data_IF_317318771898
#
_entry.id   IF_317318771898
#
_cell.length_a   1.000
_cell.length_b   1.000
_cell.length_c   1.000
_cell.angle_alpha   90.00
_cell.angle_beta   90.00
_cell.angle_gamma   90.00
#
_symmetry.space_group_name_H-M   'P 1'
#
loop_
_entity.id
_entity.type
_entity.pdbx_description
1 polymer ?
#
# COMPACT_ATOMS: atom_id res chain seq x y z
N UNK A 1 -27.96 -25.09 18.31
CA UNK A 1 -27.85 -23.79 17.87
C UNK A 1 -25.92 -23.27 17.46
N UNK A 2 -25.87 -22.67 16.48
CA UNK A 2 -24.47 -21.77 16.09
C UNK A 2 -23.71 -21.07 17.25
N UNK A 3 -22.93 -21.52 17.64
CA UNK A 3 -22.14 -20.77 18.77
C UNK A 3 -21.19 -19.31 17.80
N UNK A 4 -22.00 -18.12 18.00
CA UNK A 4 -21.36 -17.14 17.76
C UNK A 4 -19.86 -16.65 18.04
N UNK A 5 -19.15 -17.05 19.24
CA UNK A 5 -17.91 -16.83 19.80
C UNK A 5 -17.11 -17.82 18.78
N UNK A 6 -17.85 -18.64 18.24
CA UNK A 6 -16.81 -19.60 17.15
C UNK A 6 -16.86 -19.06 15.86
N UNK A 7 -17.03 -17.48 15.43
CA UNK A 7 -16.90 -17.06 14.07
C UNK A 7 -15.48 -17.49 13.68
N UNK A 8 -14.71 -17.79 13.14
CA UNK A 8 -13.84 -18.06 12.68
C UNK A 8 -13.23 -16.65 11.68
N UNK A 9 -11.83 -16.48 12.50
CA UNK A 9 -10.94 -15.32 12.14
C UNK A 9 -10.07 -15.67 11.32
N UNK A 10 -10.28 -15.94 9.83
CA UNK A 10 -9.13 -15.89 9.03
C UNK A 10 -8.24 -15.57 8.62
N UNK A 11 -6.65 -15.53 8.58
CA UNK A 11 -6.06 -15.03 8.25
C UNK A 11 -5.14 -15.10 6.62
N UNK A 12 -5.64 -13.78 6.25
CA UNK A 12 -4.71 -13.86 4.69
C UNK A 12 -4.08 -13.25 4.42
N UNK A 13 -2.47 -14.09 3.83
CA UNK A 13 -1.47 -13.03 3.44
C UNK A 13 -1.22 -12.90 1.79
N UNK A 14 -1.19 -11.59 1.11
CA UNK A 14 -1.16 -10.65 0.34
C UNK A 14 0.47 -10.62 0.06
N UNK A 15 1.42 -11.67 -0.45
CA UNK A 15 2.44 -11.16 -0.62
C UNK A 15 2.79 -10.35 -2.04
N UNK A 16 4.23 -10.06 -1.70
CA UNK A 16 4.80 -8.65 -2.85
C UNK A 16 4.20 -9.34 -4.19
N UNK A 17 4.11 -10.37 -5.15
CA UNK A 17 4.24 -10.12 -6.24
C UNK A 17 2.48 -9.97 -6.34
N UNK A 18 1.33 -10.39 -5.26
CA UNK A 18 0.25 -10.26 -5.37
C UNK A 18 -0.13 -8.34 -5.55
N UNK A 19 0.99 -8.03 -4.64
CA UNK A 19 0.75 -6.43 -4.61
C UNK A 19 0.66 -5.66 -5.75
N UNK A 20 1.49 -5.98 -6.64
CA UNK A 20 0.94 -5.40 -7.65
C UNK A 20 -0.17 -5.29 -8.45
N UNK A 21 -0.98 -6.11 -8.17
CA UNK A 21 -2.64 -5.91 -8.50
C UNK A 21 -3.40 -6.21 -7.30
N UNK A 22 -3.05 -5.68 -6.29
CA UNK A 22 -3.56 -5.36 -5.01
C UNK A 22 -5.22 -5.16 -5.31
N UNK A 23 -5.38 -4.22 -6.35
CA UNK A 23 -7.33 -3.61 -6.19
C UNK A 23 -7.64 -5.31 -6.91
N UNK A 24 -7.19 -5.88 -7.79
CA UNK A 24 -7.50 -7.48 -8.55
C UNK A 24 -7.88 -8.07 -7.34
N UNK A 25 -7.17 -8.22 -6.60
CA UNK A 25 -6.96 -9.34 -5.57
C UNK A 25 -8.62 -9.20 -4.68
N UNK A 26 -8.35 -7.46 -3.85
CA UNK A 26 -9.32 -7.29 -2.78
C UNK A 26 -10.99 -6.98 -3.36
N UNK A 27 -10.62 -6.56 -4.84
CA UNK A 27 -12.29 -6.44 -5.53
C UNK A 27 -13.19 -7.41 -5.58
N UNK A 28 -13.16 -8.65 -5.72
CA UNK A 28 -13.33 -10.44 -5.78
C UNK A 28 -13.42 -10.11 -4.30
N UNK A 29 -12.99 -9.92 -3.05
CA UNK A 29 -13.19 -10.05 -2.15
C UNK A 29 -13.99 -9.79 -0.50
N UNK A 30 -13.88 -7.90 -1.59
CA UNK A 30 -14.99 -7.09 -1.37
C UNK A 30 -16.35 -7.04 -1.85
N UNK A 31 -16.59 -7.64 -3.14
CA UNK A 31 -17.58 -7.61 -3.66
C UNK A 31 -18.55 -8.67 -3.83
N UNK A 32 -18.00 -9.71 -3.57
CA UNK A 32 -18.22 -10.78 -3.75
C UNK A 32 -19.07 -11.41 -2.80
N UNK A 33 -18.56 -11.39 -1.83
CA UNK A 33 -19.04 -11.40 0.07
C UNK A 33 -18.74 -10.46 0.87
N UNK A 34 -19.78 -9.60 0.86
CA UNK A 34 -19.60 -8.32 1.65
C UNK A 34 -19.55 -8.86 3.31
N UNK A 35 -20.68 -9.80 3.65
CA UNK A 35 -20.43 -10.58 4.62
C UNK A 35 -19.38 -10.84 5.49
N UNK A 36 -18.98 -11.46 5.14
CA UNK A 36 -17.34 -11.98 4.76
C UNK A 36 -15.69 -10.60 5.06
N UNK A 37 -16.40 -9.43 4.80
CA UNK A 37 -15.27 -8.63 5.09
C UNK A 37 -14.81 -8.57 5.95
N UNK A 38 -15.55 -8.85 7.45
CA UNK A 38 -15.07 -9.18 8.38
C UNK A 38 -14.52 -10.02 9.03
N UNK A 39 -13.86 -9.93 10.23
CA UNK A 39 -13.14 -11.42 11.05
C UNK A 39 -12.24 -12.11 10.18
N UNK A 40 -11.65 -11.07 9.11
CA UNK A 40 -10.22 -11.79 8.17
C UNK A 40 -9.39 -10.51 8.80
N UNK A 41 -7.96 -10.52 8.95
CA UNK A 41 -6.63 -10.65 9.34
C UNK A 41 -6.17 -10.38 7.89
N UNK A 42 -5.74 -9.23 6.88
CA UNK A 42 -5.31 -9.60 5.61
C UNK A 42 -3.36 -8.77 6.56
N UNK A 43 -2.62 -9.63 5.61
CA UNK A 43 -1.17 -9.32 6.08
C UNK A 43 -0.77 -9.17 4.88
N UNK A 44 -0.21 -7.82 4.52
CA UNK A 44 -0.26 -7.43 3.14
C UNK A 44 1.15 -6.76 3.22
N UNK A 45 2.28 -7.02 2.14
CA UNK A 45 3.64 -6.68 1.69
C UNK A 45 3.40 -5.18 1.25
N UNK A 46 4.72 -4.35 1.14
CA UNK A 46 4.50 -2.95 0.45
C UNK A 46 3.49 -3.17 -0.80
N UNK A 47 3.51 -2.13 -1.50
CA UNK A 47 3.24 -2.30 -3.03
C UNK A 47 3.94 -2.38 -3.78
N UNK A 48 3.63 -2.92 -4.52
CA UNK A 48 5.02 -3.24 -5.56
C UNK A 48 5.37 -2.07 -6.01
N UNK A 49 7.30 -2.12 -5.99
CA UNK A 49 7.83 -1.17 -6.62
C UNK A 49 8.47 -0.26 -4.99
N UNK A 50 7.56 0.13 -4.00
CA UNK A 50 8.00 1.17 -3.44
C UNK A 50 9.01 0.80 -2.23
N UNK A 51 9.40 -0.49 -2.29
CA UNK A 51 10.67 -1.17 -1.67
C UNK A 51 12.21 -0.47 -2.41
N UNK A 52 11.69 -0.73 -3.71
CA UNK A 52 13.27 -0.14 -4.53
C UNK A 52 12.90 1.18 -4.68
N UNK A 53 12.17 1.81 -4.83
CA UNK A 53 12.01 3.74 -4.76
C UNK A 53 12.67 3.91 -3.51
N UNK A 54 12.46 3.46 -2.55
CA UNK A 54 13.06 3.50 -1.25
C UNK A 54 14.74 3.64 -0.71
N UNK A 55 14.90 1.93 -1.40
CA UNK A 55 16.25 1.91 -0.76
C UNK A 55 16.90 1.86 -2.40
N UNK A 56 16.91 0.67 -3.60
CA UNK A 56 17.50 0.27 -4.25
C UNK A 56 16.97 -1.22 -5.07
N UNK A 57 16.98 -0.53 -6.14
CA UNK A 57 16.38 -1.37 -7.45
C UNK A 57 16.84 -2.55 -7.11
N UNK A 58 16.31 -3.82 -6.65
CA UNK A 58 17.82 -4.88 -7.21
C UNK A 58 17.72 -5.91 -7.99
N UNK A 59 17.38 -5.63 -9.01
CA UNK A 59 17.73 -5.86 -10.61
C UNK A 59 18.47 -5.30 -11.06
N UNK A 60 18.30 -3.88 -11.18
CA UNK A 60 18.97 -2.85 -11.60
C UNK A 60 20.04 -2.35 -11.09
N UNK A 61 20.15 -2.16 -10.20
CA UNK A 61 20.76 -1.58 -8.86
C UNK A 61 20.81 -0.33 -9.11
N UNK A 62 19.35 0.49 -9.45
CA UNK A 62 19.12 1.56 -9.69
C UNK A 62 18.94 2.42 -8.31
N UNK A 63 19.34 3.69 -8.32
CA UNK A 63 19.34 4.27 -6.79
C UNK A 63 18.11 4.51 -6.28
N UNK A 64 17.82 4.63 -5.35
CA UNK A 64 16.37 4.87 -4.52
C UNK A 64 16.52 6.14 -3.57
N UNK A 65 15.32 6.61 -3.08
CA UNK A 65 15.84 8.11 -2.07
C UNK A 65 16.86 7.91 -0.99
N UNK A 66 17.32 6.58 -0.36
CA UNK A 66 17.99 6.30 0.63
C UNK A 66 18.93 6.80 0.39
N UNK A 67 19.32 6.56 -0.96
CA UNK A 67 21.19 6.85 -1.42
C UNK A 67 21.25 8.30 -2.09
N UNK A 68 20.05 8.84 -2.01
CA UNK A 68 20.05 10.16 -2.29
C UNK A 68 19.95 10.87 -1.44
N UNK A 69 19.31 10.53 -0.21
CA UNK A 69 19.70 11.04 1.02
C UNK A 69 20.95 11.17 1.66
N UNK A 70 21.19 10.07 1.65
CA UNK A 70 22.94 9.91 2.11
C UNK A 70 24.07 10.88 1.19
N UNK A 71 23.50 11.02 0.18
CA UNK A 71 24.50 12.41 -0.80
C UNK A 71 23.57 13.47 -0.73
N UNK A 72 22.72 13.98 0.02
CA UNK A 72 22.33 15.45 -0.10
C UNK A 72 21.98 15.59 -1.07
N UNK A 73 21.28 14.92 -2.05
CA UNK A 73 20.77 15.53 -3.48
C UNK A 73 19.47 14.96 -3.79
N UNK A 74 18.79 15.86 -3.97
CA UNK A 74 17.37 15.26 -5.11
C UNK A 74 16.71 15.08 -4.02
N UNK A 75 16.81 14.38 -2.80
CA UNK A 75 15.78 13.24 -2.07
C UNK A 75 14.49 13.63 -1.96
N UNK A 76 14.41 15.38 -1.79
CA UNK A 76 12.88 16.18 -1.13
C UNK A 76 12.64 15.82 -2.98
N UNK A 77 12.52 15.90 -3.89
CA UNK A 77 11.96 16.02 -5.28
C UNK A 77 11.62 14.10 -5.68
N UNK A 78 12.40 13.12 -5.23
CA UNK A 78 12.18 12.00 -5.01
C UNK A 78 10.74 11.83 -4.27
N UNK A 79 10.97 12.11 -3.13
CA UNK A 79 9.97 11.96 -1.86
C UNK A 79 8.78 12.69 -2.64
N UNK A 80 8.40 14.02 -3.14
CA UNK A 80 7.73 14.06 -3.64
C UNK A 80 6.88 13.35 -4.91
N UNK A 81 7.57 12.79 -5.48
CA UNK A 81 7.32 11.86 -6.61
C UNK A 81 6.68 10.55 -6.55
N UNK A 82 7.82 9.85 -4.81
CA UNK A 82 6.76 8.96 -4.15
C UNK A 82 5.61 9.33 -3.68
N UNK A 83 5.38 10.52 -3.35
CA UNK A 83 3.88 10.90 -2.96
C UNK A 83 3.13 10.70 -3.75
N UNK A 84 3.41 11.38 -4.78
CA UNK A 84 2.77 11.47 -6.46
C UNK A 84 2.00 9.67 -6.53
N UNK A 85 3.04 8.82 -6.49
CA UNK A 85 2.47 7.46 -7.18
C UNK A 85 1.67 6.93 -5.69
N UNK A 86 1.97 7.00 -4.90
CA UNK A 86 1.17 6.69 -3.68
C UNK A 86 -0.32 7.34 -3.59
N UNK A 87 -0.49 8.41 -4.02
CA UNK A 87 -1.70 8.90 -4.26
C UNK A 87 -2.41 8.43 -5.43
N UNK A 88 -1.72 8.37 -6.78
CA UNK A 88 -2.49 7.76 -8.05
C UNK A 88 -2.95 6.39 -7.52
N UNK A 89 -2.01 5.35 -6.53
CA UNK A 89 -2.55 4.19 -6.02
C UNK A 89 -4.04 4.41 -5.38
N UNK A 90 -4.02 5.51 -4.64
CA UNK A 90 -5.29 5.79 -4.10
C UNK A 90 -5.92 5.92 -4.50
N UNK A 91 -6.24 6.64 -5.51
CA UNK A 91 -7.02 6.97 -6.91
C UNK A 91 -8.17 5.80 -7.12
N UNK A 92 -7.32 4.34 -7.46
CA UNK A 92 -7.54 3.28 -7.75
C UNK A 92 -8.57 2.77 -7.47
N UNK A 93 -8.68 2.83 -6.17
CA UNK A 93 -9.15 2.06 -4.99
C UNK A 93 -10.63 3.47 -4.27
N UNK A 94 -10.90 4.56 -5.04
CA UNK A 94 -12.07 5.35 -5.09
C UNK A 94 -13.71 4.40 -5.24
N UNK A 95 -13.48 3.81 -6.22
CA UNK A 95 -14.61 3.02 -6.23
C UNK A 95 -14.93 1.60 -5.15
N UNK A 96 -13.64 1.48 -4.61
CA UNK A 96 -14.37 0.49 -3.43
C UNK A 96 -14.57 1.19 -1.83
N UNK A 97 -14.32 2.60 -2.06
CA UNK A 97 -14.83 3.46 -0.63
C UNK A 97 -13.70 4.00 -0.16
N UNK A 98 -12.49 4.32 -1.02
CA UNK A 98 -11.65 4.96 -0.10
C UNK A 98 -12.04 6.28 0.18
N UNK A 99 -11.74 7.04 1.25
CA UNK A 99 -11.71 8.36 1.67
C UNK A 99 -10.53 8.84 0.74
N UNK A 100 -10.57 9.28 -0.31
CA UNK A 100 -9.34 10.00 -1.01
C UNK A 100 -8.45 11.23 -0.40
N UNK A 101 -9.05 12.03 0.63
CA UNK A 101 -8.29 13.08 0.94
C UNK A 101 -7.73 13.09 2.04
N UNK A 102 -8.23 11.88 2.80
CA UNK A 102 -8.13 11.55 4.76
C UNK A 102 -6.51 10.29 3.59
N UNK A 103 -6.75 9.54 3.21
CA UNK A 103 -5.47 8.46 2.51
C UNK A 103 -4.40 9.69 2.25
N UNK A 104 -4.88 10.67 1.11
CA UNK A 104 -4.25 11.18 0.58
C UNK A 104 -3.48 12.58 1.64
N UNK A 105 -4.38 12.96 2.33
CA UNK A 105 -3.30 13.80 3.87
C UNK A 105 -2.76 12.61 3.97
N UNK A 106 -2.68 11.70 4.86
CA UNK A 106 -2.20 10.84 5.49
C UNK A 106 -0.71 10.55 4.63
N UNK A 107 -0.40 10.26 3.39
CA UNK A 107 0.80 10.26 2.91
C UNK A 107 1.52 11.64 2.81
N UNK A 108 0.87 12.98 2.46
CA UNK A 108 1.34 14.15 2.93
C UNK A 108 1.86 14.41 4.27
N UNK A 109 1.51 13.87 5.16
CA UNK A 109 1.90 14.02 6.24
C UNK A 109 3.46 13.19 6.36
N UNK A 110 3.56 11.99 6.39
CA UNK A 110 4.24 11.12 6.63
C UNK A 110 5.68 11.78 5.50
N UNK A 111 5.45 12.00 4.40
CA UNK A 111 6.32 12.66 3.69
C UNK A 111 6.89 14.14 3.83
N UNK A 112 6.67 14.47 4.94
CA UNK A 112 6.77 16.06 5.01
C UNK A 112 7.38 15.83 6.12
N UNK A 113 7.28 14.60 7.05
CA UNK A 113 7.79 14.15 8.32
C UNK A 113 9.47 13.64 7.76
N UNK A 114 9.50 12.92 6.68
CA UNK A 114 10.63 12.51 6.10
C UNK A 114 11.37 13.39 5.52
N UNK A 115 11.52 14.47 5.08
CA UNK A 115 12.08 15.93 4.41
C UNK A 115 12.79 16.45 5.62
#
# INVERSE_FOLDING_TARGET
>A
MQDVTQSQISVEKIGGTSMSAFGDVLRPIMLHDKSRIYGRIYVVSAYSGVTNQLLEHKKTGERGIYALFAEGKGYQDALVGLAASLKKLNAGFADLGLPLDVADAFIDRRIAQAR
#
